data_IF_298930827910
#
_entry.id   IF_298930827910
#
_cell.length_a   1.000
_cell.length_b   1.000
_cell.length_c   1.000
_cell.angle_alpha   90.00
_cell.angle_beta   90.00
_cell.angle_gamma   90.00
#
_symmetry.space_group_name_H-M   'P 1'
#
loop_
_entity.id
_entity.type
_entity.pdbx_description
1 polymer ?
#
# COMPACT_ATOMS: atom_id res chain seq x y z
N UNK A 1 0.76 45.78 -30.92
CA UNK A 1 -0.10 44.09 -30.75
C UNK A 1 0.78 43.93 -28.96
N UNK A 2 1.05 45.02 -28.08
CA UNK A 2 0.99 44.22 -27.16
C UNK A 2 0.31 43.43 -26.07
N UNK A 3 0.55 42.29 -25.64
CA UNK A 3 -0.28 41.45 -24.76
C UNK A 3 -0.80 42.27 -23.98
N UNK A 4 -2.52 42.46 -23.29
CA UNK A 4 -3.05 43.49 -22.38
C UNK A 4 -2.78 42.52 -20.89
N UNK A 5 -2.35 41.09 -21.25
CA UNK A 5 -2.64 40.22 -19.63
C UNK A 5 -1.24 39.65 -19.43
N UNK A 6 -0.79 40.03 -18.40
CA UNK A 6 0.29 39.78 -17.91
C UNK A 6 0.13 38.27 -17.38
N UNK A 7 1.12 37.25 -18.66
CA UNK A 7 0.97 36.04 -18.26
C UNK A 7 1.72 35.69 -16.56
N UNK A 8 0.54 35.22 -15.85
CA UNK A 8 1.11 34.97 -14.41
C UNK A 8 2.08 33.85 -14.84
N UNK A 9 3.57 34.11 -14.80
CA UNK A 9 4.25 32.85 -15.15
C UNK A 9 4.32 32.62 -13.44
N UNK A 10 3.96 31.02 -13.68
CA UNK A 10 4.57 30.20 -12.30
C UNK A 10 5.46 30.67 -11.63
N UNK A 11 5.17 30.80 -10.13
CA UNK A 11 6.10 31.32 -9.35
C UNK A 11 7.74 30.54 -9.03
N UNK A 12 8.77 30.59 -8.75
CA UNK A 12 9.80 30.37 -9.43
C UNK A 12 9.46 29.20 -8.16
N UNK A 13 10.49 27.31 -8.49
CA UNK A 13 10.26 26.74 -8.04
C UNK A 13 10.72 26.22 -6.47
N UNK A 14 11.45 27.65 -5.92
CA UNK A 14 12.05 27.69 -4.60
C UNK A 14 10.91 28.54 -3.73
N UNK A 15 10.03 29.29 -4.34
CA UNK A 15 8.91 29.97 -3.60
C UNK A 15 7.88 28.44 -3.72
N UNK A 16 7.74 28.11 -4.76
CA UNK A 16 6.86 27.09 -4.80
C UNK A 16 6.98 25.93 -3.40
N UNK A 17 8.16 25.61 -3.50
CA UNK A 17 8.42 24.59 -1.83
C UNK A 17 8.34 25.51 -0.67
N UNK A 18 8.51 26.43 -0.59
CA UNK A 18 8.68 27.37 0.63
C UNK A 18 7.01 27.41 0.68
N UNK A 19 6.09 28.23 0.16
CA UNK A 19 4.56 28.03 -0.05
C UNK A 19 4.16 26.22 0.43
N UNK A 20 4.86 25.59 0.15
CA UNK A 20 4.20 24.02 0.72
C UNK A 20 4.84 23.79 1.87
N UNK A 21 5.65 23.86 2.27
CA UNK A 21 6.70 23.77 3.30
C UNK A 21 5.40 24.71 4.31
N UNK A 22 5.65 25.95 4.23
CA UNK A 22 5.12 26.89 5.17
C UNK A 22 3.22 25.93 5.62
N UNK A 23 3.00 25.72 4.67
CA UNK A 23 1.48 24.90 4.88
C UNK A 23 1.36 23.72 5.42
N UNK A 24 2.72 22.95 4.98
CA UNK A 24 2.65 21.64 5.24
C UNK A 24 2.61 21.61 7.25
N UNK A 25 3.67 22.99 7.29
CA UNK A 25 3.73 23.04 9.01
C UNK A 25 2.54 23.42 9.78
N UNK A 26 1.22 24.09 8.75
CA UNK A 26 0.81 24.50 9.27
C UNK A 26 -0.69 23.27 9.38
N UNK A 27 -0.84 22.72 8.88
CA UNK A 27 -1.61 21.44 8.68
C UNK A 27 -1.01 20.71 10.05
N UNK A 28 0.17 20.04 10.15
CA UNK A 28 0.94 19.58 11.04
C UNK A 28 0.82 19.85 11.97
N UNK A 29 0.81 21.53 12.48
CA UNK A 29 0.69 21.59 13.76
C UNK A 29 -0.29 22.38 14.50
N UNK A 30 -1.07 22.59 13.49
CA UNK A 30 -2.63 23.34 14.00
C UNK A 30 -3.88 22.35 13.36
N UNK A 31 -3.69 22.32 12.08
CA UNK A 31 -5.23 21.72 11.42
C UNK A 31 -5.30 19.97 12.16
N UNK A 32 -4.49 19.11 12.25
CA UNK A 32 -4.46 17.68 12.14
C UNK A 32 -4.95 17.71 14.13
N UNK A 33 -4.01 18.65 15.09
CA UNK A 33 -4.41 18.69 16.50
C UNK A 33 -5.69 19.44 16.55
N UNK A 34 -6.16 20.35 16.21
CA UNK A 34 -7.46 20.45 16.24
C UNK A 34 -8.55 19.10 15.36
N UNK A 35 -8.18 18.85 14.59
CA UNK A 35 -9.34 17.34 14.50
C UNK A 35 -9.18 16.52 15.45
N UNK A 36 -8.10 15.91 15.98
CA UNK A 36 -8.14 15.09 16.97
C UNK A 36 -8.65 15.60 18.32
N UNK A 37 -8.50 16.73 18.29
CA UNK A 37 -9.00 17.29 19.81
C UNK A 37 -10.14 16.98 19.43
N UNK A 38 -11.11 17.45 18.36
CA UNK A 38 -12.75 17.67 18.08
C UNK A 38 -12.99 16.49 17.42
N UNK A 39 -12.26 15.03 17.18
CA UNK A 39 -12.76 13.83 16.54
C UNK A 39 -12.18 13.28 17.35
N UNK A 40 -12.64 11.70 18.20
CA UNK A 40 -12.43 10.71 19.31
C UNK A 40 -11.84 9.74 17.99
N UNK A 41 -12.75 9.74 17.11
CA UNK A 41 -12.69 8.47 16.61
C UNK A 41 -11.38 8.34 15.78
N UNK A 42 -10.97 9.70 15.31
CA UNK A 42 -9.25 10.22 14.50
C UNK A 42 -8.11 9.88 15.46
N UNK A 43 -8.49 10.09 16.65
CA UNK A 43 -7.52 10.40 17.69
C UNK A 43 -7.72 8.86 18.00
N UNK A 44 -8.46 7.82 18.28
CA UNK A 44 -8.25 6.65 18.22
C UNK A 44 -7.25 5.87 17.49
N UNK A 45 -7.72 6.00 16.13
CA UNK A 45 -6.94 5.75 15.14
C UNK A 45 -5.36 6.09 14.75
N UNK A 46 -5.12 6.95 15.82
CA UNK A 46 -3.56 7.84 15.88
C UNK A 46 -3.37 6.74 16.56
N UNK A 47 -3.72 6.62 17.98
CA UNK A 47 -3.00 5.96 19.26
C UNK A 47 -3.03 4.23 19.32
N UNK A 48 -3.86 3.35 18.19
CA UNK A 48 -4.50 2.01 18.00
C UNK A 48 -3.38 1.94 16.45
N UNK A 49 -2.36 2.55 16.39
CA UNK A 49 -1.29 2.10 15.35
C UNK A 49 -0.67 1.41 16.09
N UNK A 50 -0.08 0.17 15.31
CA UNK A 50 1.04 -0.60 15.56
C UNK A 50 1.91 -1.02 14.48
N UNK A 51 3.12 -1.53 14.97
CA UNK A 51 4.23 -1.96 14.21
C UNK A 51 4.25 -3.10 14.33
N UNK A 52 4.25 -4.04 13.18
CA UNK A 52 4.05 -5.30 13.00
C UNK A 52 5.87 -5.88 12.48
N UNK A 53 6.36 -6.90 12.59
CA UNK A 53 7.20 -7.11 12.22
C UNK A 53 7.21 -8.75 12.11
N UNK A 54 7.32 -8.87 10.31
CA UNK A 54 7.69 -10.39 10.22
C UNK A 54 6.17 -10.77 10.06
N UNK A 55 5.21 -10.16 9.60
CA UNK A 55 3.92 -10.99 9.80
C UNK A 55 4.18 -12.64 9.27
N UNK A 56 3.41 -13.46 9.82
CA UNK A 56 3.49 -14.50 9.71
C UNK A 56 1.99 -14.96 8.97
N UNK A 57 2.46 -16.20 8.18
CA UNK A 57 1.27 -16.86 7.79
C UNK A 57 0.11 -17.51 8.79
N UNK A 58 -1.29 -16.93 9.15
CA UNK A 58 -2.31 -17.33 9.92
C UNK A 58 -3.60 -17.96 9.12
N UNK A 59 -3.69 -18.67 9.68
CA UNK A 59 -5.22 -19.31 8.92
C UNK A 59 -6.33 -18.24 9.42
N UNK A 60 -7.37 -18.04 8.52
CA UNK A 60 -8.30 -17.06 8.79
C UNK A 60 -8.91 -17.48 10.37
N UNK A 61 -8.61 -16.26 11.37
CA UNK A 61 -9.32 -16.46 12.63
C UNK A 61 -11.08 -15.72 12.46
N UNK A 62 -11.96 -15.98 12.83
CA UNK A 62 -13.07 -15.63 13.33
C UNK A 62 -12.90 -14.72 14.15
N UNK A 63 -13.09 -13.86 13.98
CA UNK A 63 -12.81 -12.53 15.18
C UNK A 63 -14.60 -12.12 15.00
N UNK A 64 -15.18 -12.94 16.23
CA UNK A 64 -16.58 -12.78 16.69
C UNK A 64 -15.97 -11.39 17.71
N UNK A 65 -16.88 -10.48 17.94
CA UNK A 65 -16.45 -9.28 19.32
C UNK A 65 -17.23 -10.12 20.25
N UNK A 66 -16.66 -11.07 20.97
CA UNK A 66 -16.78 -10.89 22.60
C UNK A 66 -17.57 -9.88 23.08
N UNK A 67 -18.57 -9.09 22.98
CA UNK A 67 -19.24 -8.67 24.13
C UNK A 67 -19.19 -9.73 25.63
N UNK A 68 -17.90 -8.94 26.05
CA UNK A 68 -18.68 -8.98 27.96
C UNK A 68 -17.35 -8.43 28.78
N UNK A 69 -17.57 -7.15 29.24
CA UNK A 69 -16.97 -6.72 30.36
C UNK A 69 -16.52 -8.03 31.13
N UNK A 70 -15.18 -8.36 31.30
CA UNK A 70 -15.09 -8.51 33.55
C UNK A 70 -13.02 -8.07 33.57
N UNK A 71 -13.14 -7.25 34.20
CA UNK A 71 -11.64 -7.35 34.89
C UNK A 71 -11.00 -8.11 35.59
N UNK A 72 -10.37 -8.94 35.39
CA UNK A 72 -9.25 -10.11 36.08
C UNK A 72 -7.47 -9.03 36.05
N UNK A 73 -7.40 -8.58 37.00
CA UNK A 73 -5.59 -8.81 37.63
C UNK A 73 -5.28 -9.89 37.62
N UNK A 74 -3.97 -10.19 37.49
CA UNK A 74 -3.32 -11.36 37.25
C UNK A 74 -2.92 -12.16 38.76
N UNK A 75 -3.70 -12.98 39.45
CA UNK A 75 -2.92 -14.02 40.55
C UNK A 75 -2.24 -14.81 40.36
N UNK A 76 -1.02 -14.49 41.57
CA UNK A 76 0.09 -15.39 42.23
C UNK A 76 -0.51 -16.72 42.42
N UNK A 77 0.08 -17.51 41.49
CA UNK A 77 -0.24 -18.97 42.47
C UNK A 77 0.77 -19.64 43.21
N UNK A 78 0.72 -19.15 44.48
CA UNK A 78 1.55 -19.92 45.64
C UNK A 78 1.56 -20.95 45.91
N UNK A 79 2.85 -22.33 46.15
CA UNK A 79 2.29 -23.63 46.72
C UNK A 79 2.64 -23.61 48.15
N UNK A 80 2.29 -24.31 48.36
CA UNK A 80 2.45 -24.87 50.27
C UNK A 80 0.87 -25.50 50.74
N UNK A 81 0.39 -26.28 51.69
CA UNK A 81 0.63 -27.37 51.61
C UNK A 81 0.31 -28.43 52.38
N UNK A 82 0.44 -29.55 52.87
CA UNK A 82 -0.12 -30.29 54.66
C UNK A 82 -1.46 -30.57 53.80
N UNK A 83 -2.19 -32.14 54.02
CA UNK A 83 -1.32 -33.17 54.55
C UNK A 83 -2.21 -34.14 54.74
N UNK A 84 -1.48 -35.82 54.78
CA UNK A 84 -1.71 -36.74 55.50
C UNK A 84 -2.59 -37.67 55.89
N UNK A 85 -3.30 -38.86 55.66
CA UNK A 85 -2.49 -40.06 56.10
C UNK A 85 -3.12 -41.17 55.47
N UNK A 86 -2.18 -42.20 55.01
CA UNK A 86 -2.40 -43.80 55.23
C UNK A 86 -3.09 -44.82 54.79
N UNK A 87 -2.96 -45.60 54.26
CA UNK A 87 -2.73 -47.31 54.39
C UNK A 87 -2.59 -48.12 53.58
N UNK A 88 -1.43 -48.33 52.56
CA UNK A 88 -0.77 -49.63 52.62
C UNK A 88 -1.92 -50.74 51.70
N UNK A 89 -1.18 -50.49 50.55
CA UNK A 89 -1.13 -52.21 49.89
C UNK A 89 0.13 -52.57 49.14
N UNK A 90 0.58 -53.62 49.71
CA UNK A 90 1.23 -54.19 48.90
C UNK A 90 1.32 -55.19 47.82
N UNK A 91 1.54 -55.27 46.88
CA UNK A 91 2.08 -56.84 45.93
C UNK A 91 2.24 -57.81 46.81
N UNK A 92 1.86 -59.11 46.34
CA UNK A 92 2.04 -59.51 44.37
C UNK A 92 1.33 -60.43 44.25
N UNK A 93 1.76 -60.56 42.75
CA UNK A 93 0.94 -61.85 42.15
C UNK A 93 0.39 -62.74 40.93
N UNK A 94 1.38 -63.39 40.02
CA UNK A 94 1.17 -63.46 38.55
C UNK A 94 -0.08 -64.73 38.26
N UNK A 95 -0.70 -64.55 37.32
CA UNK A 95 -0.77 -65.42 36.19
C UNK A 95 -1.96 -65.73 35.15
N UNK A 96 -1.54 -66.11 34.23
CA UNK A 96 -2.61 -66.53 32.77
C UNK A 96 -3.82 -66.78 33.27
N UNK A 97 -5.00 -66.96 32.49
CA UNK A 97 -5.24 -67.76 31.57
C UNK A 97 -6.76 -67.02 30.81
N UNK A 98 -6.75 -68.18 29.66
CA UNK A 98 -8.19 -67.68 28.85
C UNK A 98 -8.92 -68.35 29.39
N UNK A 99 -10.52 -67.74 29.21
CA UNK A 99 -12.04 -68.71 28.65
C UNK A 99 -12.94 -67.46 28.28
N UNK A 100 -13.37 -68.28 27.05
CA UNK A 100 -14.73 -68.03 26.66
C UNK A 100 -16.01 -68.59 27.17
N UNK A 101 -17.56 -67.74 26.95
CA UNK A 101 -18.41 -67.94 27.20
C UNK A 101 -19.54 -67.30 27.55
N UNK A 102 -20.30 -66.79 26.23
CA UNK A 102 -21.94 -67.07 25.85
C UNK A 102 -22.84 -67.20 27.06
N UNK A 103 -24.02 -66.41 27.01
CA UNK A 103 -24.84 -66.02 25.97
C UNK A 103 -25.99 -66.20 26.35
N UNK A 104 -26.94 -64.88 25.86
CA UNK A 104 -28.77 -65.27 25.83
C UNK A 104 -29.76 -64.17 26.76
N UNK A 105 -29.90 -63.54 25.86
CA UNK A 105 -31.58 -63.32 26.10
C UNK A 105 -32.00 -62.42 24.82
N UNK A 106 -32.53 -63.01 23.69
CA UNK A 106 -33.58 -62.95 22.52
C UNK A 106 -34.17 -61.18 22.70
N UNK A 107 -34.52 -60.89 21.21
CA UNK A 107 -35.33 -60.72 20.51
C UNK A 107 -36.41 -60.63 20.67
N UNK A 108 -36.87 -59.16 19.88
CA UNK A 108 -38.15 -58.23 19.25
C UNK A 108 -39.37 -58.37 19.83
N UNK A 109 -40.14 -57.49 19.21
CA UNK A 109 -40.31 -56.99 18.05
C UNK A 109 -41.23 -55.35 18.17
N UNK A 110 -40.99 -55.01 16.66
CA UNK A 110 -41.81 -53.66 16.29
C UNK A 110 -41.69 -52.68 16.45
N UNK A 111 -41.96 -51.32 15.94
CA UNK A 111 -41.71 -51.01 14.65
C UNK A 111 -41.33 -49.21 14.30
N UNK A 112 -40.56 -48.85 12.93
CA UNK A 112 -41.32 -48.60 11.93
C UNK A 112 -40.06 -47.61 10.97
N UNK A 113 -39.86 -48.07 9.75
CA UNK A 113 -39.07 -47.47 9.23
C UNK A 113 -37.71 -46.38 9.08
N UNK A 114 -36.86 -46.80 8.73
CA UNK A 114 -35.62 -46.08 8.19
C UNK A 114 -35.02 -47.02 7.07
N UNK A 115 -35.27 -46.32 5.93
CA UNK A 115 -34.93 -46.73 4.84
C UNK A 115 -33.99 -45.65 4.21
N UNK A 116 -32.48 -45.67 4.12
CA UNK A 116 -31.37 -45.28 4.12
C UNK A 116 -31.66 -44.16 2.77
N UNK A 117 -30.69 -43.14 2.82
CA UNK A 117 -29.79 -42.24 2.00
C UNK A 117 -28.53 -41.91 2.64
N UNK A 118 -27.91 -41.84 2.15
CA UNK A 118 -26.77 -41.12 2.02
C UNK A 118 -26.47 -40.03 2.83
N UNK A 119 -25.40 -40.16 4.22
CA UNK A 119 -25.43 -38.75 4.54
C UNK A 119 -24.55 -38.14 3.92
N UNK A 120 -24.94 -37.16 3.11
CA UNK A 120 -24.15 -36.47 2.15
C UNK A 120 -23.16 -35.33 2.44
N UNK A 121 -22.02 -35.35 2.54
CA UNK A 121 -20.95 -34.22 2.71
C UNK A 121 -21.59 -32.65 2.30
N UNK A 122 -21.54 -31.66 2.82
CA UNK A 122 -21.96 -30.68 3.28
C UNK A 122 -21.13 -30.00 1.50
N UNK A 123 -22.56 -29.53 -0.26
CA UNK A 123 -22.11 -29.00 -0.74
C UNK A 123 -20.59 -27.86 -0.18
N UNK A 124 -19.25 -28.29 -0.85
CA UNK A 124 -18.59 -26.86 -1.60
C UNK A 124 -19.24 -25.40 -1.51
N UNK A 125 -17.88 -24.76 -0.19
CA UNK A 125 -18.62 -23.33 0.09
C UNK A 125 -18.04 -23.20 -1.58
N UNK A 126 -18.52 -21.86 -2.13
CA UNK A 126 -17.66 -21.42 -3.65
C UNK A 126 -16.51 -21.31 -3.52
N UNK A 127 -15.77 -21.56 -4.46
CA UNK A 127 -14.63 -21.15 -4.79
C UNK A 127 -14.27 -19.97 -4.26
N UNK A 128 -13.09 -19.46 -3.60
CA UNK A 128 -12.94 -17.94 -3.57
C UNK A 128 -12.93 -16.69 -4.96
N UNK A 129 -13.51 -16.06 -4.63
CA UNK A 129 -13.75 -15.29 -5.67
C UNK A 129 -12.54 -14.54 -6.10
N UNK A 130 -11.88 -15.11 -7.13
CA UNK A 130 -10.46 -14.24 -7.31
C UNK A 130 -10.36 -12.52 -7.20
N UNK A 131 -9.38 -12.09 -6.91
CA UNK A 131 -9.55 -10.68 -6.19
C UNK A 131 -9.46 -9.96 -7.85
N UNK A 132 -10.50 -8.81 -7.98
CA UNK A 132 -10.38 -7.81 -9.17
C UNK A 132 -8.85 -7.17 -9.04
N UNK A 133 -8.36 -6.77 -9.75
CA UNK A 133 -7.41 -6.09 -10.23
C UNK A 133 -7.22 -5.08 -11.12
N UNK A 134 -6.84 -3.70 -10.65
CA UNK A 134 -7.36 -2.21 -11.78
C UNK A 134 -6.20 -1.58 -11.38
N UNK A 135 -5.79 -0.73 -12.27
CA UNK A 135 -4.75 0.43 -12.40
C UNK A 135 -5.30 1.58 -12.36
N UNK A 136 -5.40 2.62 -12.08
CA UNK A 136 -5.82 3.81 -11.62
C UNK A 136 -5.00 5.04 -12.27
N UNK A 137 -4.87 5.85 -13.10
CA UNK A 137 -3.97 6.86 -12.95
C UNK A 137 -4.64 8.50 -12.32
N UNK A 138 -4.29 8.14 -11.03
CA UNK A 138 -4.59 9.10 -10.00
C UNK A 138 -3.90 8.64 -8.60
N UNK A 139 -4.20 9.86 -7.79
CA UNK A 139 -3.37 9.52 -6.48
C UNK A 139 -3.81 8.69 -5.56
N UNK A 140 -3.13 8.11 -4.48
CA UNK A 140 -4.00 7.32 -3.77
C UNK A 140 -5.39 7.46 -2.81
N UNK A 141 -4.91 8.99 -2.75
CA UNK A 141 -6.51 9.56 -1.70
C UNK A 141 -7.79 9.18 -2.53
N UNK A 142 -7.42 10.02 -4.39
CA UNK A 142 -8.50 10.30 -5.08
C UNK A 142 -9.36 8.15 -5.05
N UNK A 143 -8.70 7.51 -5.41
CA UNK A 143 -8.50 6.32 -5.83
C UNK A 143 -9.59 5.66 -4.29
N UNK A 144 -8.88 5.98 -3.34
CA UNK A 144 -9.03 5.01 -2.12
C UNK A 144 -10.83 6.12 -1.76
N UNK A 145 -11.28 7.31 -2.23
CA UNK A 145 -12.70 8.10 -2.18
C UNK A 145 -13.56 7.18 -3.15
N UNK A 146 -12.92 6.83 -4.36
CA UNK A 146 -13.81 6.28 -5.42
C UNK A 146 -14.29 5.17 -5.40
N UNK A 147 -13.17 4.13 -4.94
CA UNK A 147 -13.67 2.77 -3.88
C UNK A 147 -14.31 2.90 -2.83
N UNK A 148 -14.51 3.60 -2.00
CA UNK A 148 -14.92 4.17 -0.72
C UNK A 148 -17.23 4.38 -1.28
N UNK A 149 -16.90 5.18 -2.49
CA UNK A 149 -18.61 5.29 -3.06
C UNK A 149 -19.06 4.38 -3.90
N UNK A 150 -18.14 2.97 -4.47
CA UNK A 150 -18.35 2.04 -5.10
C UNK A 150 -18.77 1.29 -4.22
N UNK A 151 -18.88 1.48 -2.55
CA UNK A 151 -19.34 0.33 -1.51
C UNK A 151 -20.76 0.67 -1.07
N UNK A 152 -21.06 2.08 -1.07
CA UNK A 152 -22.05 2.48 -0.82
C UNK A 152 -23.69 2.17 -1.16
N UNK A 153 -23.54 1.55 -2.26
CA UNK A 153 -24.45 0.50 -2.82
C UNK A 153 -24.86 -0.65 -2.60
N UNK A 154 -26.04 -0.47 -1.95
CA UNK A 154 -26.85 -1.95 -1.07
C UNK A 154 -26.09 -2.57 -0.13
N UNK A 155 -25.76 -2.35 0.92
CA UNK A 155 -25.84 -3.41 2.27
C UNK A 155 -25.87 -2.58 3.38
N UNK A 156 -26.58 -2.83 4.18
CA UNK A 156 -27.13 -2.15 5.96
C UNK A 156 -26.05 -2.42 6.96
N UNK A 157 -25.00 -3.43 6.40
CA UNK A 157 -23.56 -3.44 7.14
C UNK A 157 -22.51 -2.87 6.98
N UNK A 158 -21.77 -2.26 8.58
CA UNK A 158 -20.58 -1.32 8.07
C UNK A 158 -19.61 -2.04 7.59
N UNK A 159 -19.22 -1.75 5.95
CA UNK A 159 -18.16 -2.06 5.31
C UNK A 159 -17.05 -1.79 6.27
N UNK A 160 -15.67 -2.76 5.82
CA UNK A 160 -14.46 -1.78 6.21
C UNK A 160 -13.77 -0.80 5.63
N UNK A 161 -13.29 0.02 6.30
CA UNK A 161 -12.61 0.83 5.23
C UNK A 161 -11.73 0.57 4.38
N UNK A 162 -11.31 1.56 3.14
CA UNK A 162 -10.03 1.12 1.96
C UNK A 162 -9.09 0.98 3.14
N UNK A 163 -7.93 0.50 2.55
CA UNK A 163 -6.59 0.23 2.91
C UNK A 163 -5.44 1.02 2.16
N UNK A 164 -5.12 1.74 2.27
CA UNK A 164 -3.88 2.37 1.26
C UNK A 164 -2.38 2.18 1.95
N UNK A 165 -1.67 1.63 0.99
CA UNK A 165 -0.02 1.67 1.39
C UNK A 165 0.70 3.01 1.19
N UNK A 166 0.69 3.46 2.10
CA UNK A 166 1.91 4.46 2.58
C UNK A 166 3.42 4.29 2.27
N UNK A 167 3.92 4.67 1.17
CA UNK A 167 5.01 4.07 0.59
C UNK A 167 6.32 4.87 1.41
N UNK A 168 6.33 4.49 2.16
CA UNK A 168 6.91 5.16 3.72
C UNK A 168 8.83 4.91 3.92
N UNK A 169 8.93 6.31 4.22
CA UNK A 169 10.45 6.52 4.15
C UNK A 169 10.58 5.76 5.88
N UNK A 170 11.83 5.03 5.19
CA UNK A 170 11.98 3.79 6.39
C UNK A 170 12.55 4.48 7.76
N UNK A 171 13.03 5.54 7.40
CA UNK A 171 13.93 6.27 8.77
C UNK A 171 13.38 7.53 9.53
N UNK A 172 12.02 7.97 9.00
CA UNK A 172 11.47 9.11 9.28
C UNK A 172 10.15 9.30 8.93
N UNK A 173 9.06 9.50 9.98
CA UNK A 173 7.84 9.86 10.06
C UNK A 173 7.43 10.69 8.79
N UNK A 174 6.60 10.44 7.89
CA UNK A 174 6.17 11.62 6.74
C UNK A 174 7.38 11.71 5.88
N UNK A 175 8.16 11.05 6.01
CA UNK A 175 9.48 11.70 5.28
C UNK A 175 9.78 13.33 5.25
N UNK A 176 9.42 13.61 3.79
CA UNK A 176 10.09 15.25 3.70
C UNK A 176 8.69 16.19 3.83
N UNK A 177 7.86 16.07 4.65
CA UNK A 177 6.63 16.63 4.22
C UNK A 177 6.87 18.00 5.10
N UNK A 178 7.70 18.17 6.13
CA UNK A 178 7.91 19.66 6.91
C UNK A 178 8.70 20.43 6.23
N UNK A 179 9.36 19.83 4.67
CA UNK A 179 10.37 20.26 4.05
C UNK A 179 10.14 20.77 2.71
N UNK A 180 8.23 20.25 2.23
CA UNK A 180 7.81 20.75 1.00
C UNK A 180 7.34 19.70 -0.12
N UNK A 181 8.53 18.74 0.22
CA UNK A 181 8.54 17.21 -0.59
C UNK A 181 7.46 16.80 -1.22
N UNK A 182 6.89 16.17 -2.08
CA UNK A 182 6.37 16.30 -2.84
C UNK A 182 5.69 14.72 -3.49
N UNK A 183 6.48 13.13 -2.49
CA UNK A 183 6.24 12.37 -2.68
C UNK A 183 4.30 11.95 -2.29
N UNK A 184 4.43 10.85 -2.50
CA UNK A 184 3.11 9.63 -1.46
C UNK A 184 2.58 9.94 -0.50
N UNK A 185 4.05 9.48 -0.03
CA UNK A 185 3.96 9.58 2.21
C UNK A 185 3.79 11.34 2.47
N UNK A 186 4.32 12.08 1.80
CA UNK A 186 3.82 13.16 2.44
C UNK A 186 2.49 13.95 1.82
N UNK A 187 2.20 13.90 0.62
CA UNK A 187 0.96 14.02 0.40
C UNK A 187 -0.60 13.24 1.28
N UNK A 188 -0.14 11.71 1.81
CA UNK A 188 -1.04 11.33 2.65
C UNK A 188 -0.75 12.01 4.03
N UNK A 189 0.60 12.45 4.65
CA UNK A 189 0.44 12.78 6.04
C UNK A 189 -0.34 14.71 6.24
N UNK A 190 -0.33 15.21 4.67
CA UNK A 190 -0.41 16.73 4.39
C UNK A 190 -2.10 16.39 4.22
N UNK A 191 -2.84 15.55 3.73
CA UNK A 191 -4.04 15.29 3.78
C UNK A 191 -4.62 14.54 4.89
N UNK A 192 -4.37 14.05 5.35
CA UNK A 192 -4.74 12.64 6.48
C UNK A 192 -4.44 13.00 7.93
N UNK A 193 -4.94 12.54 9.05
CA UNK A 193 -4.35 12.29 9.93
C UNK A 193 -3.39 11.21 10.53
N UNK A 194 -2.43 11.05 9.45
CA UNK A 194 -1.82 9.40 9.82
C UNK A 194 -0.43 9.96 10.43
N UNK A 195 0.32 11.44 10.13
CA UNK A 195 1.21 11.94 10.30
C UNK A 195 1.40 11.47 12.22
N UNK A 196 0.81 11.67 12.68
CA UNK A 196 0.78 11.49 14.69
C UNK A 196 0.96 9.99 15.17
N UNK A 197 0.05 9.36 14.05
CA UNK A 197 -0.06 7.57 14.43
C UNK A 197 1.66 7.05 13.72
N UNK A 198 2.54 7.52 13.17
CA UNK A 198 3.90 7.45 12.58
C UNK A 198 4.74 7.38 13.99
N UNK A 199 4.93 6.86 15.13
CA UNK A 199 5.28 7.68 16.45
C UNK A 199 7.14 6.69 16.35
N UNK A 200 7.66 7.63 16.51
CA UNK A 200 9.14 7.97 16.26
C UNK A 200 10.09 6.63 16.37
N UNK A 201 9.04 5.87 17.68
CA UNK A 201 9.61 4.60 18.16
C UNK A 201 9.45 3.43 17.33
N UNK A 202 8.71 3.92 16.35
CA UNK A 202 8.61 2.49 15.04
C UNK A 202 9.72 2.86 14.06
N UNK A 203 10.13 3.80 13.59
CA UNK A 203 11.00 4.13 12.92
C UNK A 203 12.09 3.61 13.24
N UNK A 204 13.29 3.32 11.46
CA UNK A 204 13.66 2.44 11.41
C UNK A 204 12.95 1.48 11.39
N UNK A 205 12.03 1.44 10.26
CA UNK A 205 10.83 0.52 9.84
C UNK A 205 11.60 -0.77 9.69
N UNK A 206 11.14 -2.52 10.00
CA UNK A 206 11.51 -3.60 9.68
C UNK A 206 11.50 -3.51 8.27
N UNK A 207 12.49 -4.80 7.63
CA UNK A 207 12.87 -4.87 6.70
C UNK A 207 11.78 -5.42 5.95
N UNK A 208 10.57 -6.46 6.92
CA UNK A 208 9.77 -7.18 6.42
C UNK A 208 8.61 -7.24 7.43
N UNK A 209 8.11 -6.03 6.97
CA UNK A 209 6.67 -5.59 8.01
C UNK A 209 6.47 -4.16 7.64
N UNK A 210 5.87 -3.51 9.02
CA UNK A 210 5.23 -1.86 8.43
C UNK A 210 4.53 -1.64 9.67
N UNK A 211 4.07 -0.59 9.87
CA UNK A 211 2.96 0.36 10.37
C UNK A 211 1.60 0.12 10.26
N UNK A 212 0.53 -0.53 10.64
CA UNK A 212 -0.83 -0.44 10.31
C UNK A 212 -1.47 0.55 11.34
N UNK A 213 -1.94 1.55 10.82
CA UNK A 213 -3.40 2.49 11.08
C UNK A 213 -4.52 2.03 10.69
N UNK A 214 -5.54 2.29 11.94
CA UNK A 214 -6.61 1.72 11.18
C UNK A 214 -7.40 3.44 12.19
N UNK A 215 -8.20 3.61 11.01
CA UNK A 215 -9.16 4.76 10.97
C UNK A 215 -8.48 6.26 11.14
N UNK A 216 -8.10 6.80 9.59
CA UNK A 216 -7.15 7.63 9.57
C UNK A 216 -7.83 8.30 8.71
N UNK A 217 -8.11 9.55 8.84
CA UNK A 217 -9.40 10.79 8.87
C UNK A 217 -8.77 11.00 7.48
N UNK A 218 -9.96 11.46 6.50
CA UNK A 218 -8.98 12.35 5.20
C UNK A 218 -9.71 13.23 5.64
N UNK A 219 -9.10 14.61 5.36
CA UNK A 219 -9.84 16.09 5.54
C UNK A 219 -9.10 16.95 4.58
N UNK A 220 -8.28 16.54 3.48
CA UNK A 220 -8.05 17.55 2.29
C UNK A 220 -8.21 16.34 0.84
N UNK A 221 -8.34 17.47 0.22
CA UNK A 221 -8.67 16.65 -1.42
C UNK A 221 -6.68 16.73 -2.33
N UNK A 222 -6.87 16.96 -3.72
CA UNK A 222 -5.94 16.43 -4.57
C UNK A 222 -5.11 17.87 -4.84
N UNK A 223 -6.07 18.92 -4.63
CA UNK A 223 -5.55 20.40 -5.05
C UNK A 223 -4.03 20.67 -4.25
N UNK A 224 -3.97 21.54 -4.98
CA UNK A 224 -2.28 21.79 -4.63
C UNK A 224 -2.27 22.18 -2.91
N UNK A 225 -1.07 22.17 -2.11
CA UNK A 225 -1.01 21.74 -0.84
C UNK A 225 -1.41 23.52 -0.36
N UNK A 226 -1.02 24.61 -1.27
CA UNK A 226 -1.17 25.84 -0.98
C UNK A 226 -2.01 26.71 -1.49
N UNK A 227 -3.47 25.21 -2.46
CA UNK A 227 -4.86 25.95 -2.69
C UNK A 227 -5.20 26.23 -1.31
N UNK A 228 -6.20 27.16 -0.51
CA UNK A 228 -6.86 27.01 0.46
C UNK A 228 -8.17 26.67 0.13
N UNK A 229 -8.80 26.62 -0.76
CA UNK A 229 -9.82 25.57 -1.31
C UNK A 229 -9.45 24.08 -1.34
N UNK A 230 -8.22 23.30 -0.88
CA UNK A 230 -8.01 22.01 -0.66
C UNK A 230 -8.62 21.42 0.12
N UNK A 231 -9.36 22.13 1.49
CA UNK A 231 -9.87 21.16 2.56
C UNK A 231 -11.39 20.88 2.24
N UNK A 232 -11.51 19.75 2.58
CA UNK A 232 -13.03 18.93 2.22
C UNK A 232 -13.85 19.73 2.99
N UNK A 233 -14.89 19.73 3.47
CA UNK A 233 -16.44 19.91 3.95
C UNK A 233 -16.34 18.61 5.17
N UNK A 234 -16.62 18.56 6.59
CA UNK A 234 -17.24 17.79 7.64
C UNK A 234 -18.05 16.40 6.75
N UNK A 235 -19.00 16.78 6.16
CA UNK A 235 -19.93 15.74 5.30
C UNK A 235 -18.91 15.02 4.48
N UNK A 236 -17.94 15.84 3.58
CA UNK A 236 -16.96 14.85 2.59
C UNK A 236 -15.67 13.93 3.32
N UNK A 237 -15.64 14.18 4.19
CA UNK A 237 -14.49 13.47 5.11
C UNK A 237 -15.26 12.12 4.98
N UNK A 238 -14.23 11.04 4.76
CA UNK A 238 -13.94 9.78 4.79
C UNK A 238 -12.71 8.91 5.78
N UNK A 239 -12.93 7.85 5.69
CA UNK A 239 -12.02 7.61 6.60
C UNK A 239 -11.51 6.15 5.84
N UNK A 240 -10.42 6.06 6.30
CA UNK A 240 -9.03 4.97 5.08
C UNK A 240 -7.92 4.18 6.11
N UNK A 241 -7.68 3.25 5.91
CA UNK A 241 -6.68 2.16 6.52
C UNK A 241 -5.85 2.59 6.37
N UNK A 242 -4.59 2.52 7.27
CA UNK A 242 -3.38 3.01 6.21
C UNK A 242 -1.78 1.70 6.79
N UNK A 243 -1.31 1.06 5.56
CA UNK A 243 -0.41 0.55 5.83
C UNK A 243 0.93 1.20 5.39
N UNK A 244 2.08 1.74 6.22
CA UNK A 244 3.41 1.98 6.19
C UNK A 244 4.38 1.66 6.30
N UNK A 245 5.01 0.66 5.15
CA UNK A 245 5.79 0.44 4.40
C UNK A 245 6.76 0.87 3.66
N UNK A 246 8.57 0.53 3.88
CA UNK A 246 9.35 0.88 3.35
C UNK A 246 9.75 0.38 2.22
N UNK A 247 9.97 0.37 1.08
CA UNK A 247 10.66 -0.14 -0.17
C UNK A 247 11.84 -0.28 -0.15
N UNK A 248 12.84 -0.98 -1.29
CA UNK A 248 14.52 -0.88 -1.22
C UNK A 248 15.08 0.37 -2.08
N UNK A 249 15.86 1.24 -1.28
CA UNK A 249 16.20 2.38 -1.78
C UNK A 249 17.32 1.87 -2.55
N UNK A 250 17.62 2.84 -4.13
CA UNK A 250 18.74 2.28 -4.85
C UNK A 250 19.42 0.65 -5.12
N UNK A 251 17.88 -0.13 -5.40
CA UNK A 251 18.51 -1.65 -5.10
C UNK A 251 19.66 -1.81 -6.38
N UNK A 252 20.38 -2.99 -6.11
CA UNK A 252 20.98 -3.43 -6.91
C UNK A 252 20.28 -4.17 -8.39
N UNK A 253 20.83 -3.49 -8.92
CA UNK A 253 20.58 -3.51 -10.67
C UNK A 253 21.32 -4.60 -11.52
N UNK A 254 20.60 -5.49 -12.32
CA UNK A 254 21.98 -6.16 -13.35
C UNK A 254 21.08 -6.44 -14.57
N UNK A 255 22.09 -6.07 -15.54
CA UNK A 255 21.38 -5.86 -17.23
C UNK A 255 23.11 -5.28 -17.99
N UNK A 256 23.41 -5.60 -19.56
CA UNK A 256 23.83 -5.11 -20.11
C UNK A 256 23.70 -3.42 -20.36
N UNK A 257 25.14 -2.78 -20.82
CA UNK A 257 24.56 -1.41 -21.41
C UNK A 257 23.92 -1.46 -22.42
N UNK A 258 22.77 -0.69 -22.35
CA UNK A 258 21.73 -0.56 -23.57
C UNK A 258 20.20 -1.80 -23.27
N UNK A 259 20.44 -1.84 -22.02
CA UNK A 259 19.04 -3.09 -21.51
C UNK A 259 18.43 -1.94 -20.80
N UNK A 260 17.15 -2.62 -20.40
CA UNK A 260 16.69 -2.58 -19.15
C UNK A 260 17.34 -2.95 -17.95
N UNK A 261 17.65 -2.33 -16.70
CA UNK A 261 18.16 -3.09 -15.83
C UNK A 261 16.72 -3.34 -14.84
N UNK A 262 17.37 -4.40 -14.38
CA UNK A 262 16.41 -5.29 -13.55
C UNK A 262 16.63 -5.51 -12.02
N UNK A 263 16.51 -6.00 -11.05
CA UNK A 263 16.66 -6.58 -9.98
C UNK A 263 17.89 -7.35 -10.11
N UNK A 264 18.78 -7.39 -9.11
CA UNK A 264 18.78 -8.41 -8.26
C UNK A 264 18.22 -9.29 -7.75
N UNK A 265 18.52 -11.11 -8.14
CA UNK A 265 17.85 -11.66 -7.39
C UNK A 265 17.64 -11.79 -5.83
N UNK A 266 18.57 -11.30 -5.47
CA UNK A 266 18.76 -10.88 -3.87
C UNK A 266 17.39 -9.55 -3.65
N UNK A 267 17.92 -8.97 -4.18
CA UNK A 267 16.77 -7.67 -3.81
C UNK A 267 15.11 -7.87 -4.64
N UNK A 268 15.34 -8.74 -5.50
CA UNK A 268 13.81 -9.13 -6.10
C UNK A 268 13.57 -10.19 -4.73
N UNK A 269 14.18 -10.73 -4.34
CA UNK A 269 13.41 -11.62 -3.16
C UNK A 269 12.95 -10.94 -2.04
N UNK A 270 13.81 -9.89 -1.48
CA UNK A 270 13.36 -8.74 -0.45
C UNK A 270 11.96 -8.14 -0.99
N UNK A 271 12.34 -7.73 -2.18
CA UNK A 271 10.91 -6.50 -2.60
C UNK A 271 9.85 -7.57 -2.73
N UNK A 272 9.94 -8.96 -2.89
CA UNK A 272 8.32 -9.83 -2.58
C UNK A 272 8.38 -10.14 -1.58
N UNK A 273 9.03 -10.57 -0.58
CA UNK A 273 8.82 -10.56 0.84
C UNK A 273 7.94 -9.51 1.39
N UNK A 274 8.57 -7.83 1.48
CA UNK A 274 8.21 -6.63 1.95
C UNK A 274 6.17 -7.09 0.95
N UNK A 275 6.17 -7.28 0.17
CA UNK A 275 5.28 -6.88 -0.77
C UNK A 275 4.38 -8.29 0.17
N UNK A 276 4.44 -9.51 -0.11
CA UNK A 276 3.76 -10.22 0.89
C UNK A 276 3.58 -10.10 2.59
N UNK A 277 4.46 -9.14 3.35
CA UNK A 277 4.17 -8.64 4.16
C UNK A 277 2.84 -7.41 4.38
N UNK A 278 2.93 -6.83 3.46
CA UNK A 278 1.91 -5.56 3.27
C UNK A 278 0.37 -6.42 2.89
N UNK A 279 0.49 -7.70 2.38
CA UNK A 279 -0.82 -8.84 1.86
C UNK A 279 -0.88 -9.03 3.37
N UNK A 280 -0.32 -9.67 3.71
CA UNK A 280 -0.52 -10.36 5.40
C UNK A 280 -1.06 -9.53 6.20
N UNK A 281 -0.16 -8.00 6.27
CA UNK A 281 -1.11 -7.32 7.39
C UNK A 281 -2.42 -6.61 7.08
N UNK A 282 -2.89 -6.74 5.71
CA UNK A 282 -3.77 -6.40 5.21
C UNK A 282 -5.48 -7.54 5.25
N UNK A 283 -4.64 -8.70 5.35
CA UNK A 283 -5.80 -9.68 5.01
C UNK A 283 -6.12 -10.59 6.49
N UNK A 284 -4.85 -9.99 7.72
CA UNK A 284 -4.86 -10.46 9.06
C UNK A 284 -6.43 -9.15 9.68
N UNK A 285 -5.97 -7.70 9.41
CA UNK A 285 -7.21 -6.50 9.66
C UNK A 285 -8.25 -7.24 8.69
N UNK A 286 -8.46 -8.35 8.25
CA UNK A 286 -9.68 -8.08 7.33
C UNK A 286 -9.87 -7.12 6.00
N UNK A 287 -9.07 -6.49 5.75
CA UNK A 287 -9.54 -5.66 4.56
C UNK A 287 -9.89 -6.12 3.69
N UNK A 288 -10.46 -5.69 2.78
CA UNK A 288 -11.23 -5.84 1.71
C UNK A 288 -10.90 -5.16 0.29
N UNK A 289 -10.72 -3.99 0.55
CA UNK A 289 -10.07 -3.10 -0.73
C UNK A 289 -8.45 -2.35 -0.84
N UNK A 290 -8.10 -2.66 -1.19
CA UNK A 290 -6.17 -2.04 -1.07
C UNK A 290 -5.80 -1.28 -2.21
N UNK A 291 -5.59 0.40 -1.83
CA UNK A 291 -5.17 0.69 -2.93
C UNK A 291 -3.19 0.72 -2.59
N UNK A 292 -2.59 -0.04 -3.96
CA UNK A 292 -1.41 0.29 -3.61
C UNK A 292 -0.94 0.90 -4.89
N UNK A 293 0.15 1.06 -5.29
CA UNK A 293 0.31 1.96 -6.25
C UNK A 293 2.42 1.72 -6.70
N UNK A 294 3.10 2.29 -7.54
CA UNK A 294 4.26 1.89 -7.99
C UNK A 294 5.36 2.02 -6.91
N UNK A 295 5.57 1.17 -5.57
CA UNK A 295 5.80 1.57 -4.49
C UNK A 295 7.43 1.43 -4.79
N UNK A 296 8.14 2.38 -4.49
CA UNK A 296 9.53 2.78 -4.74
C UNK A 296 10.23 2.87 -6.35
N UNK A 297 9.09 3.08 -7.19
CA UNK A 297 9.56 3.23 -8.41
C UNK A 297 10.21 4.98 -8.57
N UNK A 298 9.68 6.51 -7.77
CA UNK A 298 10.24 7.26 -7.51
C UNK A 298 11.74 7.62 -6.76
N UNK A 299 12.06 8.29 -6.12
CA UNK A 299 13.04 8.48 -5.07
C UNK A 299 14.01 7.44 -4.57
N UNK A 300 13.66 6.47 -4.93
CA UNK A 300 14.01 5.07 -4.45
C UNK A 300 14.64 4.43 -5.52
N UNK A 301 14.30 4.82 -6.88
CA UNK A 301 14.52 3.96 -8.13
C UNK A 301 14.83 2.60 -8.39
N UNK A 302 13.65 2.20 -7.98
CA UNK A 302 13.12 0.71 -8.79
C UNK A 302 12.44 0.54 -9.95
N UNK A 303 13.00 -0.13 -10.60
CA UNK A 303 12.35 -0.08 -12.02
C UNK A 303 11.23 -0.84 -12.18
N UNK A 304 9.92 -0.23 -12.43
CA UNK A 304 8.63 0.43 -12.53
C UNK A 304 8.31 -1.25 -12.72
N UNK A 305 9.01 -2.34 -14.07
CA UNK A 305 8.49 -3.60 -14.74
C UNK A 305 8.80 -4.54 -13.27
N UNK A 306 9.88 -4.15 -12.83
CA UNK A 306 10.13 -5.19 -11.81
C UNK A 306 9.27 -4.96 -10.58
N UNK A 307 8.90 -3.92 -9.89
CA UNK A 307 7.81 -3.69 -8.95
C UNK A 307 6.61 -3.64 -9.60
N UNK A 308 6.20 -3.81 -10.69
CA UNK A 308 5.01 -4.32 -11.29
C UNK A 308 4.52 -6.09 -11.19
N UNK A 309 5.80 -6.75 -11.72
CA UNK A 309 5.83 -8.04 -11.73
C UNK A 309 6.09 -9.04 -10.59
N UNK A 310 6.67 -8.26 -9.69
CA UNK A 310 6.58 -9.06 -8.19
C UNK A 310 5.40 -8.76 -7.42
N UNK A 311 4.78 -7.39 -7.80
CA UNK A 311 3.16 -7.52 -7.39
C UNK A 311 2.40 -8.37 -8.16
N UNK A 312 1.98 -8.49 -9.29
CA UNK A 312 1.70 -9.90 -10.03
C UNK A 312 2.10 -10.87 -9.79
N UNK A 313 3.04 -11.31 -9.43
CA UNK A 313 3.32 -12.42 -8.45
C UNK A 313 3.25 -12.97 -7.26
N UNK A 314 3.01 -12.10 -6.26
CA UNK A 314 2.61 -11.91 -5.48
C UNK A 314 1.16 -11.81 -4.84
N UNK A 315 0.68 -11.27 -5.89
CA UNK A 315 -1.31 -11.34 -6.00
C UNK A 315 -1.72 -12.65 -6.50
N UNK A 316 -0.91 -13.04 -7.63
CA UNK A 316 -1.10 -14.33 -8.36
C UNK A 316 -1.56 -15.46 -7.41
N UNK A 317 -2.34 -16.52 -7.59
CA UNK A 317 -2.27 -17.45 -6.68
C UNK A 317 -1.15 -18.54 -7.76
N UNK A 318 -0.33 -19.05 -7.79
CA UNK A 318 0.52 -19.73 -8.50
C UNK A 318 -0.23 -21.47 -8.00
N UNK A 319 -0.84 -21.88 -8.71
CA UNK A 319 -1.07 -23.71 -8.27
C UNK A 319 0.02 -24.26 -8.88
N UNK A 320 1.91 -24.56 -8.41
CA UNK A 320 2.29 -25.05 -8.19
C UNK A 320 2.33 -26.77 -7.83
N UNK A 321 1.83 -27.67 -8.23
CA UNK A 321 1.22 -28.65 -8.32
C UNK A 321 2.17 -29.71 -7.61
N UNK A 322 3.64 -29.49 -7.76
CA UNK A 322 5.31 -29.92 -7.24
C UNK A 322 5.89 -29.59 -5.94
N UNK A 323 5.41 -28.37 -5.42
CA UNK A 323 5.99 -28.17 -3.72
C UNK A 323 4.88 -27.68 -2.99
N UNK A 324 5.18 -28.69 -1.81
CA UNK A 324 4.11 -28.16 -0.47
C UNK A 324 4.94 -26.90 0.06
N UNK A 325 4.93 -25.72 -0.55
CA UNK A 325 5.37 -24.17 0.20
C UNK A 325 3.66 -23.75 0.42
N UNK A 326 3.50 -23.81 1.63
CA UNK A 326 2.41 -22.78 1.96
C UNK A 326 1.99 -21.68 1.14
N UNK A 327 1.12 -22.14 0.00
CA UNK A 327 1.06 -20.50 -0.98
C UNK A 327 -0.09 -19.96 -0.37
N UNK A 328 0.46 -18.13 -0.03
CA UNK A 328 -0.58 -17.31 1.15
C UNK A 328 -1.55 -17.19 -0.02
N UNK A 329 -2.42 -17.79 0.75
CA UNK A 329 -3.78 -17.02 -0.09
C UNK A 329 -5.00 -15.67 0.80
N UNK A 330 -4.58 -14.81 -0.04
CA UNK A 330 -5.31 -13.30 0.25
C UNK A 330 -6.83 -13.80 0.39
N UNK A 331 -7.78 -14.24 0.99
CA UNK A 331 -9.04 -14.20 1.51
C UNK A 331 -10.07 -13.61 1.64
N UNK A 332 -9.76 -12.68 2.31
CA UNK A 332 -10.51 -10.83 2.50
C UNK A 332 -9.75 -10.28 1.37
N UNK A 333 -8.86 -10.32 0.43
CA UNK A 333 -8.86 -9.04 -0.39
C UNK A 333 -9.67 -9.37 -1.45
N UNK A 334 -10.87 -8.44 -1.52
CA UNK A 334 -11.79 -8.86 -2.85
C UNK A 334 -11.20 -7.92 -3.99
N UNK A 335 -10.35 -6.41 -3.48
CA UNK A 335 -10.46 -5.88 -4.69
C UNK A 335 -8.85 -5.05 -4.73
N UNK A 336 -7.82 -4.89 -5.72
CA UNK A 336 -6.61 -3.98 -5.37
C UNK A 336 -7.00 -3.02 -6.17
N UNK A 337 -6.23 -1.83 -6.01
CA UNK A 337 -5.98 -0.85 -7.53
C UNK A 337 -4.68 -0.90 -7.42
N UNK A 338 -3.89 -0.03 -8.29
CA UNK A 338 -2.94 0.54 -8.28
C UNK A 338 -3.23 2.12 -8.52
N UNK A 339 -3.06 2.98 -7.74
CA UNK A 339 -3.24 4.45 -7.99
C UNK A 339 -1.57 4.94 -8.04
N UNK A 340 -1.71 5.15 -9.75
CA UNK A 340 -0.51 5.54 -10.25
C UNK A 340 -0.49 7.26 -10.69
N UNK A 341 -0.11 8.35 -10.09
CA UNK A 341 -0.21 9.44 -10.60
C UNK A 341 0.44 9.64 -12.11
N UNK A 342 1.45 9.37 -12.13
CA UNK A 342 2.51 9.55 -13.35
C UNK A 342 2.24 8.50 -14.69
N UNK A 343 1.48 8.80 -15.67
CA UNK A 343 0.75 8.32 -16.79
C UNK A 343 1.71 7.47 -17.14
N UNK A 344 3.36 7.62 -17.57
CA UNK A 344 3.81 6.84 -18.25
C UNK A 344 4.37 5.69 -17.63
N UNK A 345 4.43 5.97 -16.36
CA UNK A 345 4.45 4.68 -15.22
C UNK A 345 3.28 4.21 -15.10
N UNK A 346 2.18 4.54 -15.08
CA UNK A 346 1.10 3.94 -15.24
C UNK A 346 0.69 2.80 -16.15
N UNK A 347 1.60 3.17 -17.40
CA UNK A 347 1.32 2.71 -18.57
C UNK A 347 2.15 1.59 -18.83
N UNK A 348 3.53 1.52 -18.51
CA UNK A 348 4.41 0.97 -17.79
C UNK A 348 4.20 0.03 -17.09
N UNK A 349 3.83 0.03 -15.92
CA UNK A 349 2.77 -0.64 -14.78
C UNK A 349 1.90 -1.49 -15.41
N UNK A 350 1.10 -1.07 -15.91
CA UNK A 350 -0.02 -1.77 -16.79
C UNK A 350 0.06 -2.48 -18.13
N UNK A 351 1.55 -2.28 -18.58
CA UNK A 351 1.56 -3.32 -19.49
C UNK A 351 2.59 -5.09 -18.86
N UNK A 352 2.59 -5.04 -17.53
CA UNK A 352 2.74 -6.37 -16.90
C UNK A 352 1.51 -6.65 -16.37
N UNK A 353 0.29 -5.90 -16.34
CA UNK A 353 -0.92 -7.00 -16.01
C UNK A 353 -1.42 -7.41 -17.49
N UNK A 354 -2.33 -8.24 -17.49
CA UNK A 354 -3.13 -8.72 -18.36
C UNK A 354 -4.28 -7.79 -19.05
N UNK A 355 -4.83 -7.81 -20.12
CA UNK A 355 -5.82 -6.65 -20.42
C UNK A 355 -7.03 -6.37 -19.66
N UNK A 356 -7.21 -6.91 -18.33
CA UNK A 356 -8.21 -6.57 -17.80
C UNK A 356 -8.49 -5.10 -16.79
N UNK A 357 -7.09 -4.22 -17.79
CA UNK A 357 -7.01 -3.11 -16.84
C UNK A 357 -7.68 -1.97 -17.13
N UNK A 358 -8.95 -1.41 -16.64
CA UNK A 358 -9.76 0.28 -17.25
C UNK A 358 -8.48 0.85 -16.65
N UNK A 359 -7.90 1.79 -17.35
CA UNK A 359 -7.10 2.74 -17.04
C UNK A 359 -8.38 3.75 -16.91
N UNK A 360 -8.74 3.94 -16.43
CA UNK A 360 -10.17 5.08 -15.73
C UNK A 360 -9.19 6.50 -15.50
N UNK A 361 -9.65 7.32 -16.43
CA UNK A 361 -9.33 9.00 -15.92
C UNK A 361 -10.52 9.07 -15.41
N UNK A 362 -10.63 9.63 -14.69
CA UNK A 362 -11.53 10.78 -13.73
C UNK A 362 -11.34 11.75 -14.22
N UNK A 363 -12.50 12.15 -15.47
CA UNK A 363 -12.37 12.96 -15.96
C UNK A 363 -13.34 14.54 -15.80
N UNK A 364 -13.29 14.41 -14.22
CA UNK A 364 -13.78 15.77 -13.09
C UNK A 364 -12.87 16.83 -12.77
N UNK A 365 -11.65 16.28 -12.97
CA UNK A 365 -10.49 17.37 -13.12
C UNK A 365 -9.77 17.96 -14.30
N UNK A 366 -9.96 19.21 -14.42
CA UNK A 366 -9.10 20.17 -15.64
C UNK A 366 -7.64 19.48 -16.14
N UNK A 367 -8.23 18.62 -17.39
CA UNK A 367 -7.34 18.36 -18.04
C UNK A 367 -6.39 19.27 -18.65
N UNK A 368 -6.42 20.67 -18.22
CA UNK A 368 -5.45 21.52 -18.91
C UNK A 368 -4.25 21.47 -17.50
N UNK A 369 -4.28 21.33 -16.86
CA UNK A 369 -3.10 21.61 -15.64
C UNK A 369 -1.65 20.51 -15.32
N UNK A 370 -2.11 19.08 -15.85
CA UNK A 370 -0.96 18.59 -15.53
C UNK A 370 0.08 18.10 -17.53
N UNK A 371 -0.79 18.55 -18.25
CA UNK A 371 -0.23 18.98 -19.66
C UNK A 371 0.97 20.07 -18.98
N UNK A 372 0.53 21.14 -18.50
CA UNK A 372 1.46 22.15 -18.14
C UNK A 372 2.54 21.73 -16.99
N UNK A 373 2.05 21.16 -16.20
CA UNK A 373 2.92 20.34 -15.50
C UNK A 373 4.39 19.73 -16.37
N UNK A 374 4.02 18.95 -16.97
CA UNK A 374 4.92 18.14 -17.86
C UNK A 374 6.17 18.92 -18.52
N UNK A 375 5.47 20.11 -19.32
CA UNK A 375 6.32 21.15 -19.97
C UNK A 375 7.15 21.67 -19.10
N UNK A 376 6.06 22.22 -18.18
CA UNK A 376 6.93 22.95 -17.00
C UNK A 376 8.06 22.15 -16.40
N UNK A 377 8.45 20.96 -15.93
CA UNK A 377 9.96 20.63 -15.60
C UNK A 377 10.54 20.44 -16.73
N UNK A 378 10.17 20.31 -18.10
CA UNK A 378 10.83 19.91 -19.39
C UNK A 378 11.56 21.60 -19.38
N UNK A 379 11.10 22.64 -19.14
CA UNK A 379 11.19 24.00 -19.20
C UNK A 379 12.33 24.37 -17.84
N UNK A 380 11.59 23.70 -16.76
CA UNK A 380 12.78 23.61 -15.49
C UNK A 380 13.84 22.89 -15.67
N UNK A 381 14.16 21.88 -16.49
CA UNK A 381 15.67 21.39 -16.72
C UNK A 381 16.00 21.80 -17.92
N UNK A 382 15.49 22.99 -18.86
CA UNK A 382 16.24 23.27 -19.94
C UNK A 382 17.15 24.60 -19.03
N UNK A 383 16.02 25.43 -18.69
CA UNK A 383 16.80 26.31 -17.25
C UNK A 383 17.94 25.87 -16.87
N UNK A 384 17.95 25.07 -15.94
CA UNK A 384 19.11 24.67 -15.36
C UNK A 384 20.43 23.98 -16.35
N UNK A 385 19.98 23.41 -17.24
CA UNK A 385 21.43 23.35 -18.10
C UNK A 385 21.72 24.61 -18.92
N UNK A 386 20.89 25.31 -18.98
CA UNK A 386 21.20 26.69 -19.47
C UNK A 386 21.95 27.45 -18.22
N UNK A 387 21.28 27.71 -16.88
CA UNK A 387 22.17 27.99 -15.78
C UNK A 387 23.20 27.66 -15.61
N UNK A 388 23.82 26.15 -15.78
CA UNK A 388 25.24 25.48 -15.11
C UNK A 388 25.84 25.93 -16.76
N UNK A 389 25.85 25.50 -17.50
CA UNK A 389 26.81 25.99 -19.61
C UNK A 389 26.68 27.42 -18.56
N UNK A 390 26.60 28.26 -18.35
CA UNK A 390 26.55 29.87 -18.19
C UNK A 390 27.78 29.60 -17.14
N UNK A 391 27.56 28.99 -15.79
CA UNK A 391 28.64 28.98 -14.93
C UNK A 391 29.62 28.12 -14.88
N UNK A 392 29.58 27.06 -15.93
CA UNK A 392 30.88 26.25 -16.60
C UNK A 392 31.47 27.90 -17.25
N UNK A 393 31.02 28.51 -18.86
CA UNK A 393 31.54 29.24 -18.93
C UNK A 393 32.79 30.50 -18.28
N UNK A 394 31.97 30.68 -17.19
CA UNK A 394 32.89 31.69 -15.79
C UNK A 394 33.30 30.98 -15.43
N UNK A 395 33.45 29.82 -14.93
CA UNK A 395 34.65 28.74 -14.31
C UNK A 395 35.82 28.80 -14.67
N UNK A 396 37.15 29.37 -14.51
CA UNK A 396 38.61 29.23 -14.43
C UNK A 396 39.21 27.89 -13.99
N UNK A 397 38.13 27.15 -12.82
CA UNK A 397 39.21 26.22 -11.88
C UNK A 397 38.45 24.98 -12.91
N UNK A 398 39.13 24.28 -13.36
CA UNK A 398 39.56 22.70 -13.71
C UNK A 398 38.75 21.79 -13.30
N UNK A 399 39.14 21.46 -11.79
CA UNK A 399 38.55 20.48 -11.08
C UNK A 399 36.88 21.27 -10.61
N UNK A 400 36.69 22.21 -10.33
CA UNK A 400 34.74 22.35 -10.69
C UNK A 400 34.29 22.37 -11.76
N UNK A 401 34.83 22.74 -12.65
CA UNK A 401 34.32 22.50 -14.26
C UNK A 401 33.99 20.95 -14.55
N UNK A 402 35.16 20.31 -14.72
CA UNK A 402 34.45 18.67 -14.43
C UNK A 402 33.24 18.22 -13.73
N UNK A 403 33.60 19.13 -11.96
CA UNK A 403 32.36 18.31 -12.21
C UNK A 403 31.01 18.66 -11.88
N UNK A 404 31.04 20.07 -12.48
CA UNK A 404 29.54 20.96 -13.17
C UNK A 404 29.12 20.10 -14.07
N UNK A 405 30.66 19.61 -14.94
CA UNK A 405 30.37 19.14 -16.46
C UNK A 405 29.88 17.87 -16.29
N UNK A 406 29.69 16.81 -15.15
CA UNK A 406 28.90 15.99 -14.93
C UNK A 406 27.92 16.01 -14.50
N UNK A 407 27.17 16.53 -13.87
CA UNK A 407 26.12 17.56 -13.36
C UNK A 407 25.30 17.87 -14.12
N UNK A 408 25.99 18.51 -15.31
CA UNK A 408 25.68 18.95 -16.96
C UNK A 408 24.99 17.98 -18.09
N UNK A 409 25.76 16.71 -18.18
CA UNK A 409 25.70 15.71 -18.97
C UNK A 409 24.48 15.00 -18.24
N UNK A 410 24.53 15.10 -16.95
CA UNK A 410 23.51 13.88 -16.01
C UNK A 410 22.12 15.03 -16.50
N UNK A 411 21.53 15.98 -16.25
CA UNK A 411 21.08 16.87 -16.59
C UNK A 411 20.10 17.21 -18.44
N UNK A 412 21.26 16.77 -19.28
CA UNK A 412 20.94 16.56 -20.44
C UNK A 412 20.54 15.27 -20.89
N UNK A 413 21.04 14.56 -20.40
CA UNK A 413 20.63 12.84 -20.55
C UNK A 413 19.25 12.89 -19.78
N UNK A 414 18.79 13.79 -18.77
CA UNK A 414 17.20 13.52 -18.11
C UNK A 414 16.07 14.24 -19.31
N UNK A 415 16.94 15.37 -19.94
CA UNK A 415 15.77 15.92 -20.86
C UNK A 415 15.48 15.26 -21.90
N UNK A 416 16.89 14.61 -22.61
CA UNK A 416 17.06 13.76 -23.68
C UNK A 416 15.73 12.44 -23.66
N UNK A 417 15.59 12.05 -22.36
CA UNK A 417 14.82 10.72 -22.16
C UNK A 417 13.46 11.39 -22.52
N UNK A 418 13.10 12.61 -22.26
CA UNK A 418 11.94 13.09 -21.72
C UNK A 418 11.47 13.73 -22.86
N UNK A 419 12.39 13.97 -23.50
CA UNK A 419 11.66 14.32 -25.13
C UNK A 419 11.31 13.28 -25.90
N UNK A 420 12.33 12.00 -25.96
CA UNK A 420 11.98 10.87 -26.99
C UNK A 420 10.44 10.36 -26.57
N UNK A 421 10.14 10.62 -25.07
CA UNK A 421 8.71 10.34 -24.82
C UNK A 421 7.37 11.58 -25.48
N UNK A 422 7.80 12.29 -25.95
CA UNK A 422 7.22 13.21 -26.28
C UNK A 422 6.83 13.73 -28.14
N UNK A 423 8.21 13.04 -27.86
CA UNK A 423 8.29 12.11 -29.80
C UNK A 423 7.41 11.09 -30.49
N UNK A 424 7.30 10.44 -29.44
CA UNK A 424 6.45 8.62 -29.46
C UNK A 424 4.82 8.85 -29.69
N UNK A 425 4.51 10.64 -28.55
CA UNK A 425 3.32 10.79 -28.42
C UNK A 425 2.85 11.46 -29.89
N UNK A 426 3.32 12.27 -30.31
CA UNK A 426 3.15 13.15 -31.78
C UNK A 426 3.40 12.01 -33.10
N UNK A 427 4.10 10.67 -32.89
CA UNK A 427 3.70 9.57 -34.47
C UNK A 427 2.67 9.35 -33.79
N UNK A 428 2.37 8.89 -32.88
CA UNK A 428 0.71 8.01 -32.56
C UNK A 428 -0.34 8.87 -33.07
N UNK A 429 -0.11 10.45 -32.55
CA UNK A 429 -1.22 11.24 -33.31
C UNK A 429 -1.65 11.80 -34.92
N UNK A 430 -0.26 11.62 -35.61
CA UNK A 430 -0.15 11.73 -37.00
C UNK A 430 -1.05 10.35 -37.75
N UNK A 431 -0.54 9.07 -37.10
CA UNK A 431 -1.11 7.69 -37.70
C UNK A 431 -2.43 7.51 -37.76
N UNK A 432 -3.38 8.59 -36.46
CA UNK A 432 -4.61 8.09 -35.85
C UNK A 432 -5.43 9.47 -37.04
N UNK A 433 -4.76 10.20 -37.92
CA UNK A 433 -4.99 11.63 -38.78
C UNK A 433 -5.23 10.88 -39.90
N UNK A 434 -5.06 10.06 -40.59
CA UNK A 434 -4.97 9.81 -41.70
C UNK A 434 -5.66 8.29 -42.48
N UNK A 435 -6.56 7.56 -40.99
CA UNK A 435 -7.61 7.01 -40.95
C UNK A 435 -8.76 7.26 -41.10
N UNK A 436 -9.35 8.80 -41.09
CA UNK A 436 -10.27 9.84 -41.34
C UNK A 436 -10.07 10.39 -42.76
N UNK A 437 -9.83 9.80 -43.27
CA UNK A 437 -10.22 11.19 -44.84
C UNK A 437 -11.07 10.13 -45.74
#
# INVERSE_FOLDING_TARGET
MGRTETSQGLAPPAIRKNARTKQARHIINKTIPAILLSNSRAKQGVESSLLIVNPCIQPPTNVQPDDTGNEREPKYVQRKGQGRRKIKHSTPGFAESNIHGLDQSKKRHISHDGAGSSVGLPPSLNPPKESSVRIMWTDSLTAAAALTKSSTKITKKKQPNVCILNMASPLRPGGGVLNGATSQEEFLCARTTLLPSLKESFYRLPEVGGVFTHDVLVFRNSRPLHDSLGGISVAERFWVDVISAAMLRFPHLQGEEGENKRWSTEDRIVAEAKMRAVLRIASHHGIKKLVLGAWGCGAYGNPVYDVAEAWKKVLTRHQNNHKKEEEDVWVSIEEVVFAISNRTMADEFASVFDKLVEVESDSDVNDGEEHEHKDEIAEELQDKIRQLQDQLSGTQNAGLKSRLGLVLDDLKMQLRHRGKETEETNDVRNHSRDEVS
#
